data_IF_066593716952
#
_entry.id   IF_066593716952
#
_cell.length_a   1.000
_cell.length_b   1.000
_cell.length_c   1.000
_cell.angle_alpha   90.00
_cell.angle_beta   90.00
_cell.angle_gamma   90.00
#
_symmetry.space_group_name_H-M   'P 1'
#
loop_
_entity.id
_entity.type
_entity.pdbx_description
1 polymer ?
#
# COMPACT_ATOMS: atom_id res chain seq x y z
N UNK A 1 -11.19 -9.51 -15.02
CA UNK A 1 -10.41 -9.39 -13.88
C UNK A 1 -9.72 -10.55 -13.27
N UNK A 2 -8.66 -10.43 -12.92
CA UNK A 2 -8.37 -11.78 -12.06
C UNK A 2 -8.66 -12.23 -10.21
N UNK A 3 -9.62 -12.57 -10.30
CA UNK A 3 -10.86 -13.31 -9.21
C UNK A 3 -9.94 -12.83 -7.54
N UNK A 4 -8.61 -12.93 -8.18
CA UNK A 4 -8.15 -12.87 -6.05
C UNK A 4 -7.36 -11.66 -6.14
N UNK A 5 -7.52 -10.91 -7.15
CA UNK A 5 -6.61 -9.20 -7.00
C UNK A 5 -7.74 -8.03 -7.23
N UNK A 6 -7.54 -7.11 -6.02
CA UNK A 6 -8.93 -6.33 -6.47
C UNK A 6 -7.80 -4.65 -6.25
N UNK A 7 -7.94 -3.53 -7.08
CA UNK A 7 -7.75 -2.17 -6.95
C UNK A 7 -8.54 -1.62 -6.05
N UNK A 8 -7.77 -1.05 -5.11
CA UNK A 8 -7.95 -0.05 -3.99
C UNK A 8 -7.55 1.45 -4.31
N UNK A 9 -8.96 2.31 -4.56
CA UNK A 9 -8.47 3.75 -4.51
C UNK A 9 -8.18 4.66 -3.52
N UNK A 10 -6.82 4.82 -3.67
CA UNK A 10 -6.10 5.60 -2.45
C UNK A 10 -5.73 6.78 -2.73
N UNK A 11 -6.28 7.74 -2.89
CA UNK A 11 -6.20 9.38 -3.34
C UNK A 11 -5.04 9.72 -2.48
N UNK A 12 -4.30 10.64 -3.08
CA UNK A 12 -3.65 11.99 -2.12
C UNK A 12 -2.25 11.73 -2.43
N UNK A 13 -0.69 10.92 -2.71
CA UNK A 13 -0.28 11.16 -3.36
C UNK A 13 0.06 11.37 -4.90
N UNK A 14 -1.05 11.00 -5.31
CA UNK A 14 -1.61 11.34 -6.79
C UNK A 14 -3.01 11.46 -6.57
N UNK A 15 -3.97 12.26 -7.31
CA UNK A 15 -5.55 12.19 -7.38
C UNK A 15 -5.58 11.07 -7.93
N UNK A 16 -4.98 9.85 -8.78
CA UNK A 16 -5.34 8.58 -9.77
C UNK A 16 -4.47 7.29 -8.67
N UNK A 17 -4.12 7.45 -7.88
CA UNK A 17 -3.00 6.68 -7.01
C UNK A 17 -3.94 5.10 -6.23
N UNK A 18 -3.52 4.24 -6.45
CA UNK A 18 -3.79 2.69 -6.74
C UNK A 18 -3.16 2.11 -6.07
N UNK A 19 -3.71 0.96 -4.95
CA UNK A 19 -3.01 0.24 -4.09
C UNK A 19 -3.81 -1.46 -4.65
N UNK A 20 -3.00 -2.10 -4.48
CA UNK A 20 -3.38 -3.77 -4.62
C UNK A 20 -3.51 -4.31 -3.66
N UNK A 21 -4.85 -5.04 -3.23
CA UNK A 21 -4.72 -6.32 -2.38
C UNK A 21 -4.91 -7.39 -3.19
N UNK A 22 -4.27 -8.28 -3.00
CA UNK A 22 -3.58 -9.89 -3.51
C UNK A 22 -3.73 -11.54 -2.35
N UNK A 23 -4.76 -11.72 -3.05
CA UNK A 23 -5.08 -13.40 -1.89
C UNK A 23 -4.34 -14.41 -2.68
N UNK A 24 -2.66 -14.98 -2.06
CA UNK A 24 -2.34 -16.06 -2.56
C UNK A 24 -2.40 -17.06 -2.03
N UNK A 25 -2.80 -18.36 -2.36
CA UNK A 25 -3.35 -19.61 -1.44
C UNK A 25 -2.39 -20.24 -0.59
N UNK A 26 -1.00 -19.65 -0.22
CA UNK A 26 0.02 -20.43 0.72
C UNK A 26 0.18 -19.31 1.59
N UNK A 27 -0.01 -18.01 1.49
CA UNK A 27 0.72 -16.77 2.06
C UNK A 27 -0.94 -15.64 2.58
N UNK A 28 -1.49 -16.19 1.94
CA UNK A 28 -2.83 -15.40 2.49
C UNK A 28 -2.63 -14.23 1.87
N UNK A 29 -3.60 -12.82 2.64
CA UNK A 29 -3.72 -11.62 1.53
C UNK A 29 -2.61 -10.91 2.36
N UNK A 30 -2.57 -10.50 1.22
CA UNK A 30 -1.45 -8.90 1.09
C UNK A 30 -1.95 -7.72 0.37
N UNK A 31 -1.56 -6.42 1.16
CA UNK A 31 -1.75 -4.97 0.54
C UNK A 31 -0.23 -4.66 0.55
N UNK A 32 -0.60 -3.93 -1.19
CA UNK A 32 0.99 -3.35 -1.16
C UNK A 32 0.51 -1.90 -1.43
N UNK A 33 0.82 -1.02 -0.72
CA UNK A 33 0.56 0.25 -0.95
C UNK A 33 1.00 1.27 -1.77
N UNK A 34 2.26 1.03 -2.42
CA UNK A 34 2.74 2.13 -3.15
C UNK A 34 3.22 3.48 -2.28
N UNK A 35 2.45 4.63 -3.10
CA UNK A 35 2.90 5.50 -2.33
C UNK A 35 1.82 6.58 -1.78
N UNK A 36 0.75 5.61 -1.11
CA UNK A 36 0.06 5.70 -0.41
C UNK A 36 0.83 5.58 1.28
N UNK A 37 1.71 4.56 1.39
CA UNK A 37 2.39 4.74 2.36
C UNK A 37 4.09 4.50 1.89
N UNK A 38 5.19 5.16 1.96
CA UNK A 38 6.44 5.45 1.01
C UNK A 38 7.05 4.44 2.21
N UNK A 39 7.32 4.45 3.59
CA UNK A 39 7.67 3.60 4.15
C UNK A 39 7.21 2.78 5.37
N UNK A 40 7.93 2.14 6.12
CA UNK A 40 7.04 1.36 7.18
C UNK A 40 6.52 2.23 8.60
N UNK A 41 7.61 3.45 8.53
CA UNK A 41 7.05 4.43 9.51
C UNK A 41 5.54 5.05 8.85
N UNK A 42 4.70 5.15 7.76
CA UNK A 42 3.83 5.77 7.57
C UNK A 42 2.95 4.65 8.36
N UNK A 43 2.83 3.27 8.42
CA UNK A 43 2.19 2.56 8.92
C UNK A 43 2.41 2.55 10.43
N UNK A 44 3.48 2.41 11.09
CA UNK A 44 3.59 2.58 12.20
C UNK A 44 3.32 3.86 13.16
N UNK A 45 3.79 4.69 12.74
CA UNK A 45 3.39 6.13 13.58
C UNK A 45 2.28 6.39 12.68
N UNK A 46 1.18 5.96 11.78
CA UNK A 46 -0.35 6.77 11.17
C UNK A 46 -0.02 8.00 10.65
N UNK A 47 1.42 8.47 10.08
CA UNK A 47 0.98 9.47 9.28
C UNK A 47 1.24 8.69 7.94
N UNK A 48 0.56 10.11 7.25
CA UNK A 48 0.19 10.34 5.66
C UNK A 48 1.66 10.30 4.85
N UNK A 49 1.23 10.04 3.66
CA UNK A 49 2.53 9.76 2.48
C UNK A 49 3.29 11.40 2.67
N UNK A 50 4.63 11.30 2.57
CA UNK A 50 5.56 12.22 2.38
C UNK A 50 5.00 13.70 1.66
N UNK A 51 4.30 13.07 0.26
CA UNK A 51 4.40 13.88 -0.53
C UNK A 51 3.02 14.03 -1.50
N UNK A 52 2.44 14.89 -1.86
CA UNK A 52 1.34 14.95 -2.54
C UNK A 52 1.20 15.83 -4.01
N UNK A 53 1.70 15.30 -5.34
CA UNK A 53 2.14 16.20 -6.04
C UNK A 53 0.32 16.95 -7.01
N UNK A 54 -0.51 16.77 -6.62
CA UNK A 54 -1.75 17.47 -6.72
C UNK A 54 -1.41 19.08 -5.73
N UNK A 55 -0.83 18.67 -4.69
CA UNK A 55 -0.31 20.74 -4.16
C UNK A 55 -1.31 20.86 -3.38
N UNK A 56 -2.49 20.36 -3.03
CA UNK A 56 -3.98 20.90 -2.74
C UNK A 56 -3.96 20.15 -1.26
N UNK A 57 -4.65 21.25 -0.33
CA UNK A 57 -5.04 20.42 1.38
C UNK A 57 -5.74 19.46 1.08
N UNK A 58 -7.04 19.44 -0.29
CA UNK A 58 -7.65 18.28 0.05
C UNK A 58 -6.96 16.79 -0.49
N UNK A 59 -6.00 16.96 -0.89
CA UNK A 59 -4.72 16.00 -1.33
C UNK A 59 -4.45 15.46 -0.24
N UNK A 60 -3.83 16.15 0.97
CA UNK A 60 -3.57 15.95 1.78
C UNK A 60 -4.41 15.04 2.84
N UNK A 61 -5.49 15.69 2.99
CA UNK A 61 -6.76 14.84 3.62
C UNK A 61 -7.12 13.82 2.92
N UNK A 62 -6.88 13.47 1.50
CA UNK A 62 -6.91 12.27 0.90
C UNK A 62 -5.98 11.29 1.29
N UNK A 63 -4.86 11.76 1.58
CA UNK A 63 -3.52 10.91 1.67
C UNK A 63 -4.27 10.31 3.00
N UNK A 64 -4.03 11.23 4.23
CA UNK A 64 -4.57 10.94 5.54
C UNK A 64 -5.70 9.19 5.21
N UNK A 65 -7.06 9.80 4.56
CA UNK A 65 -7.86 9.00 4.24
C UNK A 65 -8.08 7.43 3.57
N UNK A 66 -7.00 7.61 2.94
CA UNK A 66 -6.09 6.67 1.71
C UNK A 66 -5.41 5.75 3.08
N UNK A 67 -4.67 6.11 4.00
CA UNK A 67 -3.59 5.59 5.13
C UNK A 67 -4.73 5.07 5.78
N UNK A 68 -5.58 5.72 6.31
CA UNK A 68 -6.69 4.84 7.36
C UNK A 68 -7.31 3.79 6.76
N UNK A 69 -8.18 3.98 5.14
CA UNK A 69 -8.66 2.78 4.67
C UNK A 69 -7.67 1.62 4.70
N UNK A 70 -6.57 1.32 4.60
CA UNK A 70 -5.46 0.74 4.11
C UNK A 70 -4.96 -0.06 5.03
N UNK A 71 -4.90 1.03 6.29
CA UNK A 71 -5.04 0.13 7.66
C UNK A 71 -6.35 -0.55 8.22
N UNK A 72 -7.47 -0.23 8.33
CA UNK A 72 -8.53 -0.71 8.19
C UNK A 72 -8.78 -2.33 6.97
N UNK A 73 -8.58 -2.55 5.63
CA UNK A 73 -8.73 -2.98 5.05
C UNK A 73 -7.58 -4.46 5.71
N UNK A 74 -6.20 -3.82 6.09
CA UNK A 74 -5.46 -4.96 6.34
C UNK A 74 -5.76 -5.48 7.64
N UNK A 75 -6.33 -4.25 8.36
CA UNK A 75 -7.16 -5.15 9.81
C UNK A 75 -8.18 -6.28 10.14
N UNK A 76 -9.16 -6.17 8.79
CA UNK A 76 -10.22 -6.70 8.49
C UNK A 76 -9.71 -7.86 7.80
N UNK A 77 -9.44 -7.95 6.82
CA UNK A 77 -8.75 -9.04 5.94
C UNK A 77 -7.72 -9.86 6.24
N UNK A 78 -7.39 -9.61 7.65
CA UNK A 78 -5.78 -10.20 8.13
C UNK A 78 -4.73 -9.91 7.33
N UNK A 79 -4.40 -9.36 6.73
CA UNK A 79 -3.62 -8.97 5.58
C UNK A 79 -2.28 -8.34 6.21
N UNK A 80 -0.97 -8.84 5.34
CA UNK A 80 0.06 -8.05 5.23
C UNK A 80 0.03 -6.62 4.39
N UNK A 81 0.11 -5.52 5.27
CA UNK A 81 0.43 -4.14 4.76
C UNK A 81 2.05 -4.00 4.36
N UNK A 82 2.40 -3.94 2.72
CA UNK A 82 3.59 -3.29 2.73
C UNK A 82 3.81 -2.47 1.87
N UNK A 83 4.51 -1.61 2.44
CA UNK A 83 5.09 -0.51 1.90
C UNK A 83 5.45 -0.57 0.71
N UNK A 84 5.91 1.21 -0.27
CA UNK A 84 6.56 1.23 -1.36
C UNK A 84 7.58 1.67 -1.66
N UNK A 85 8.52 2.14 -0.79
CA UNK A 85 9.76 2.73 -0.72
C UNK A 85 10.48 2.43 0.27
N UNK A 86 10.22 1.86 1.24
CA UNK A 86 11.09 0.98 2.46
C UNK A 86 12.06 0.09 1.83
N UNK A 87 13.37 0.66 1.80
CA UNK A 87 14.35 -0.24 1.83
C UNK A 87 14.72 -1.58 2.93
N UNK A 88 14.18 -1.02 3.79
CA UNK A 88 14.43 -2.79 4.64
C UNK A 88 13.28 -3.81 4.29
N UNK A 89 12.22 -3.03 3.95
CA UNK A 89 11.49 -4.29 3.64
C UNK A 89 11.99 -4.91 1.97
N UNK A 90 12.48 -4.00 1.09
CA UNK A 90 12.95 -4.51 -0.63
C UNK A 90 13.99 -5.40 0.29
N UNK A 91 15.06 -4.81 1.15
CA UNK A 91 16.28 -6.09 1.21
C UNK A 91 15.40 -6.90 1.90
N UNK A 92 14.65 -7.41 2.75
CA UNK A 92 14.36 -8.53 3.15
C UNK A 92 13.30 -9.39 2.06
N UNK A 93 13.04 -9.08 1.18
CA UNK A 93 12.25 -9.74 0.10
C UNK A 93 13.31 -10.31 -0.71
N UNK A 94 13.12 -11.65 -0.79
CA UNK A 94 14.33 -12.61 -1.65
C UNK A 94 13.33 -12.92 -3.38
N UNK A 95 13.95 -12.47 -4.20
CA UNK A 95 13.18 -12.60 -5.99
C UNK A 95 14.04 -13.80 -5.74
N UNK A 96 13.68 -15.22 -6.59
CA UNK A 96 13.81 -16.01 -7.30
C UNK A 96 14.90 -15.54 -8.47
N UNK A 97 16.12 -16.37 -8.40
CA UNK A 97 17.13 -15.98 -9.39
C UNK A 97 16.69 -16.18 -10.82
N UNK A 98 15.24 -17.23 -11.16
CA UNK A 98 14.65 -17.54 -12.29
C UNK A 98 13.41 -16.46 -12.76
N UNK A 99 13.49 -15.83 -11.57
CA UNK A 99 11.97 -15.19 -11.78
C UNK A 99 10.55 -15.79 -11.09
N UNK A 100 9.21 -15.25 -11.21
CA UNK A 100 8.08 -16.38 -11.19
C UNK A 100 7.90 -16.06 -12.31
N UNK A 101 6.86 -17.40 -12.95
CA UNK A 101 6.13 -16.87 -14.19
C UNK A 101 4.70 -17.58 -13.64
#
# INVERSE_FOLDING_TARGET
MAPRVRVLSTPGHTPGHSSLRVELPESGTWIFAGDAADLGQNLLDRVPCGYCAGGRPDDEASAELSLHRLLSEAADADARLVPGHDQLVLNAVRHPRSGHR
#
